data_IF_438106658245
#
_entry.id   IF_438106658245
#
_cell.length_a   1.000
_cell.length_b   1.000
_cell.length_c   1.000
_cell.angle_alpha   90.00
_cell.angle_beta   90.00
_cell.angle_gamma   90.00
#
_symmetry.space_group_name_H-M   'P 1'
#
loop_
_entity.id
_entity.type
_entity.pdbx_description
1 polymer ?
#
# COMPACT_ATOMS: atom_id res chain seq x y z
N UNK A 1 -53.64 -0.76 43.57
CA UNK A 1 -53.05 -0.12 42.59
C UNK A 1 -51.48 -0.41 42.64
N UNK A 2 -50.87 -0.86 41.90
CA UNK A 2 -49.40 -1.59 41.76
C UNK A 2 -48.76 -0.76 41.34
N UNK A 3 -47.67 -0.60 42.63
CA UNK A 3 -46.48 -0.05 42.72
C UNK A 3 -45.39 -0.22 41.83
N UNK A 4 -45.39 -1.37 40.95
CA UNK A 4 -44.42 -2.09 40.19
C UNK A 4 -43.31 -1.27 38.94
N UNK A 5 -44.17 -0.16 38.57
CA UNK A 5 -44.18 0.36 37.17
C UNK A 5 -42.59 0.85 37.02
N UNK A 6 -42.10 1.41 38.15
CA UNK A 6 -40.74 2.38 38.45
C UNK A 6 -39.53 1.40 38.38
N UNK A 7 -39.80 0.08 38.75
CA UNK A 7 -38.88 -0.91 38.73
C UNK A 7 -38.61 -1.43 37.79
N UNK A 8 -39.59 -1.21 36.76
CA UNK A 8 -39.40 -2.69 35.07
C UNK A 8 -38.35 -1.79 34.46
N UNK A 9 -38.97 -0.37 34.72
CA UNK A 9 -38.68 0.96 33.56
C UNK A 9 -36.39 0.73 34.01
N UNK A 10 -36.54 1.21 35.43
CA UNK A 10 -34.86 1.11 35.60
C UNK A 10 -34.45 -0.13 35.10
N UNK A 11 -34.58 -1.05 35.23
CA UNK A 11 -34.09 -2.22 34.79
C UNK A 11 -34.16 -2.36 33.72
N UNK A 12 -34.92 -1.89 32.54
CA UNK A 12 -34.87 -1.78 31.22
C UNK A 12 -33.56 -0.95 30.59
N UNK A 13 -33.55 0.80 31.25
CA UNK A 13 -32.79 1.51 31.18
C UNK A 13 -31.60 0.91 31.36
N UNK A 14 -31.03 0.25 32.80
CA UNK A 14 -29.74 -0.36 32.60
C UNK A 14 -29.29 -1.06 31.86
N UNK A 15 -30.63 -2.14 31.58
CA UNK A 15 -29.74 -3.14 30.31
C UNK A 15 -29.13 -2.53 28.91
N UNK A 16 -30.27 -1.29 28.70
CA UNK A 16 -30.15 -0.75 27.44
C UNK A 16 -28.95 0.52 27.33
N UNK A 17 -28.26 0.42 28.74
CA UNK A 17 -26.98 1.32 28.95
C UNK A 17 -25.82 0.37 28.69
N UNK A 18 -25.95 -0.65 29.08
CA UNK A 18 -24.86 -1.85 29.21
C UNK A 18 -24.76 -2.38 27.58
N UNK A 19 -25.54 -2.33 26.78
CA UNK A 19 -25.69 -2.68 25.33
C UNK A 19 -24.80 -1.43 24.88
N UNK A 20 -25.58 -0.36 24.99
CA UNK A 20 -24.95 0.77 24.41
C UNK A 20 -23.29 0.71 24.41
N UNK A 21 -22.52 0.39 25.53
CA UNK A 21 -21.32 0.43 25.76
C UNK A 21 -20.79 -0.65 25.04
N UNK A 22 -21.68 -1.75 24.57
CA UNK A 22 -20.82 -3.00 23.87
C UNK A 22 -20.60 -2.85 22.64
N UNK A 23 -21.65 -1.39 22.41
CA UNK A 23 -21.70 -1.38 20.79
C UNK A 23 -20.49 0.20 20.52
N UNK A 24 -19.50 0.42 21.19
CA UNK A 24 -18.89 1.08 20.70
C UNK A 24 -18.27 0.50 19.44
N UNK A 25 -18.44 1.13 18.12
CA UNK A 25 -17.58 0.33 17.15
C UNK A 25 -15.86 0.94 17.44
N UNK A 26 -15.51 -0.59 17.56
CA UNK A 26 -13.91 -0.59 17.48
C UNK A 26 -13.47 0.62 16.13
N UNK A 27 -13.38 1.57 16.53
CA UNK A 27 -12.88 2.43 15.24
C UNK A 27 -11.71 1.99 14.92
N UNK A 28 -11.74 1.45 13.51
CA UNK A 28 -10.47 0.45 13.16
C UNK A 28 -9.43 1.58 13.29
N UNK A 29 -8.35 1.45 14.21
CA UNK A 29 -7.01 1.92 14.14
C UNK A 29 -6.66 2.34 12.54
N UNK A 30 -6.05 4.03 12.50
CA UNK A 30 -6.02 4.08 11.31
C UNK A 30 -4.68 3.29 10.57
N UNK A 31 -4.85 2.61 9.47
CA UNK A 31 -4.38 1.50 9.09
C UNK A 31 -2.73 2.11 9.08
N UNK A 32 -2.25 1.38 9.72
CA UNK A 32 -0.66 1.80 9.55
C UNK A 32 0.51 2.37 8.67
N UNK A 33 0.30 2.70 7.86
CA UNK A 33 0.81 3.20 6.63
C UNK A 33 2.50 3.50 6.51
N UNK A 34 3.17 3.63 5.55
CA UNK A 34 4.93 3.95 5.26
C UNK A 34 4.54 4.70 3.84
N UNK A 35 4.78 6.05 4.25
CA UNK A 35 4.74 7.29 2.64
C UNK A 35 6.44 6.41 2.19
N UNK A 36 6.23 5.99 1.25
CA UNK A 36 7.48 5.29 0.12
C UNK A 36 8.06 6.59 -1.06
N UNK A 37 8.96 7.02 -1.22
CA UNK A 37 9.41 7.40 -2.40
C UNK A 37 10.87 6.50 -3.33
N UNK A 38 10.88 6.95 -4.48
CA UNK A 38 11.30 5.63 -4.70
C UNK A 38 11.76 6.11 -6.41
N UNK A 39 12.78 5.56 -6.94
CA UNK A 39 12.96 5.89 -8.32
C UNK A 39 12.92 4.41 -8.82
N UNK A 40 12.34 4.73 -10.39
CA UNK A 40 12.43 3.68 -11.77
C UNK A 40 14.00 3.20 -11.94
N UNK A 41 14.95 2.16 -11.89
CA UNK A 41 16.11 2.51 -11.72
C UNK A 41 16.49 1.86 -13.46
N UNK A 42 15.70 1.01 -14.21
CA UNK A 42 15.67 0.55 -15.76
C UNK A 42 14.71 1.39 -16.26
N UNK A 43 15.11 1.75 -17.65
CA UNK A 43 13.99 3.07 -18.23
C UNK A 43 13.47 1.66 -19.41
N UNK A 44 12.40 1.45 -19.75
CA UNK A 44 11.41 0.63 -20.46
C UNK A 44 11.63 0.41 -21.62
N UNK A 45 13.27 1.21 -22.04
CA UNK A 45 13.52 0.98 -23.53
C UNK A 45 14.78 -0.25 -23.27
N UNK A 46 15.54 -0.56 -22.36
CA UNK A 46 16.56 -1.08 -21.62
C UNK A 46 15.74 -2.23 -20.78
N UNK A 47 15.09 -2.44 -20.49
CA UNK A 47 13.88 -3.28 -19.86
C UNK A 47 12.58 -3.39 -20.23
N UNK A 48 12.14 -3.46 -21.36
CA UNK A 48 10.54 -3.42 -21.94
C UNK A 48 9.72 -4.56 -20.73
N UNK A 49 9.99 -5.43 -20.22
CA UNK A 49 9.34 -6.80 -19.71
C UNK A 49 9.22 -6.43 -17.94
N UNK A 50 9.97 -5.55 -17.99
CA UNK A 50 9.97 -5.66 -16.61
C UNK A 50 11.06 -4.29 -15.71
N UNK A 51 10.42 -3.76 -14.51
CA UNK A 51 10.90 -2.47 -13.82
C UNK A 51 11.46 -2.91 -12.22
N UNK A 52 12.30 -1.65 -12.20
CA UNK A 52 13.14 -2.27 -10.69
C UNK A 52 12.80 -0.72 -9.98
N UNK A 53 12.04 -1.00 -8.99
CA UNK A 53 11.65 0.45 -7.99
C UNK A 53 12.67 0.41 -7.17
N UNK A 54 13.16 1.31 -6.74
CA UNK A 54 14.21 1.19 -5.39
C UNK A 54 13.51 2.21 -4.42
N UNK A 55 13.26 1.99 -3.04
CA UNK A 55 12.62 3.34 -2.53
C UNK A 55 13.61 3.08 -1.02
N UNK A 56 13.27 4.07 -0.31
CA UNK A 56 13.99 4.95 0.67
C UNK A 56 12.53 5.16 1.63
N UNK A 57 12.42 3.86 3.18
CA UNK A 57 11.78 3.90 3.85
C UNK A 57 12.02 5.06 4.96
N UNK A 58 13.33 5.69 5.29
CA UNK A 58 13.81 6.30 6.63
C UNK A 58 12.99 7.43 6.76
N UNK A 59 11.88 7.64 6.47
CA UNK A 59 11.11 8.60 6.91
C UNK A 59 10.77 8.36 8.56
N UNK A 60 11.19 9.70 9.33
CA UNK A 60 11.08 9.31 10.72
C UNK A 60 10.03 9.28 11.01
N UNK A 61 8.24 10.08 10.56
CA UNK A 61 6.91 9.86 10.64
C UNK A 61 6.49 8.98 10.60
N UNK A 62 7.16 7.78 10.26
CA UNK A 62 6.07 6.77 9.88
C UNK A 62 5.95 5.74 11.26
N UNK A 63 4.85 5.38 11.63
CA UNK A 63 5.06 4.25 13.08
C UNK A 63 4.82 2.91 12.41
N UNK A 64 5.68 2.45 10.83
CA UNK A 64 6.28 1.27 10.89
C UNK A 64 7.49 0.72 12.05
N UNK A 65 7.36 -0.67 12.07
CA UNK A 65 8.68 -1.67 12.65
C UNK A 65 9.73 -1.43 11.45
N UNK A 66 9.12 -1.11 10.15
CA UNK A 66 10.18 -0.76 9.00
C UNK A 66 11.15 0.31 8.61
N UNK A 67 12.15 -0.10 9.03
CA UNK A 67 13.12 1.37 8.29
C UNK A 67 14.30 1.29 7.74
N UNK A 68 14.73 1.45 6.34
CA UNK A 68 15.77 1.94 5.82
C UNK A 68 15.70 1.95 4.42
N UNK A 69 15.72 0.71 3.52
CA UNK A 69 16.02 0.89 1.93
C UNK A 69 14.90 -0.17 1.71
N UNK A 70 14.58 -0.39 0.27
CA UNK A 70 14.05 -1.51 -0.19
C UNK A 70 13.82 -1.61 -1.89
N UNK A 71 13.60 -2.77 -2.27
CA UNK A 71 13.42 -2.82 -3.77
C UNK A 71 12.56 -4.12 -4.35
N UNK A 72 11.44 -3.30 -5.39
CA UNK A 72 10.27 -3.93 -6.11
C UNK A 72 10.98 -4.42 -7.30
N UNK A 73 11.32 -5.85 -7.78
CA UNK A 73 11.56 -5.85 -9.08
C UNK A 73 9.92 -6.54 -9.93
N UNK A 74 9.68 -6.08 -10.93
CA UNK A 74 8.40 -6.47 -11.06
C UNK A 74 8.34 -6.49 -12.92
N UNK A 75 7.88 -7.36 -13.40
CA UNK A 75 7.39 -7.96 -14.74
C UNK A 75 5.93 -7.66 -15.25
N UNK A 76 5.95 -6.27 -15.95
CA UNK A 76 4.61 -6.15 -16.38
C UNK A 76 4.17 -6.37 -17.98
N UNK A 77 4.84 -7.79 -18.25
CA UNK A 77 4.28 -8.10 -20.08
C UNK A 77 4.84 -6.38 -20.70
N UNK A 78 5.14 -6.96 -21.93
CA UNK A 78 5.89 -6.29 -22.60
C UNK A 78 5.58 -4.74 -23.03
N UNK A 79 4.79 -4.02 -22.22
CA UNK A 79 4.35 -3.24 -22.63
C UNK A 79 3.76 -1.98 -20.89
N UNK A 80 3.71 -1.17 -20.81
CA UNK A 80 3.02 0.03 -20.24
C UNK A 80 1.25 0.27 -20.75
N UNK A 81 0.01 0.28 -19.87
CA UNK A 81 -1.15 0.50 -20.94
C UNK A 81 -0.65 1.72 -22.01
N UNK A 82 -0.63 1.24 -22.65
CA UNK A 82 -1.07 2.60 -23.85
C UNK A 82 -2.16 3.41 -23.94
N UNK A 83 -3.37 2.51 -23.74
CA UNK A 83 -4.72 3.41 -23.77
C UNK A 83 -4.99 3.30 -22.12
N UNK A 84 -6.56 3.89 -22.04
CA UNK A 84 -6.73 3.94 -20.96
C UNK A 84 -7.32 2.72 -20.43
N UNK A 85 -6.87 2.31 -19.25
CA UNK A 85 -6.24 0.78 -18.80
C UNK A 85 -5.54 0.20 -17.24
N UNK A 86 -5.67 -0.79 -17.53
CA UNK A 86 -4.51 -1.29 -15.98
C UNK A 86 -4.15 -2.43 -17.15
N UNK A 87 -2.37 -2.45 -16.75
CA UNK A 87 -1.78 -4.25 -17.20
C UNK A 87 -1.36 -4.52 -15.78
N UNK A 88 -1.79 -5.97 -15.92
CA UNK A 88 -1.81 -6.72 -14.87
C UNK A 88 -0.03 -7.07 -14.55
N UNK A 89 0.19 -7.07 -13.07
CA UNK A 89 1.62 -7.64 -12.83
C UNK A 89 1.84 -9.14 -13.15
N UNK A 90 2.61 -10.05 -13.38
CA UNK A 90 2.50 -11.20 -13.24
C UNK A 90 3.54 -11.70 -11.88
N UNK A 91 4.43 -10.96 -11.50
CA UNK A 91 5.33 -11.27 -10.41
C UNK A 91 6.12 -10.47 -9.65
N UNK A 92 6.80 -10.84 -9.02
CA UNK A 92 8.44 -9.56 -8.74
C UNK A 92 8.83 -10.34 -7.34
N UNK A 93 9.96 -9.92 -6.85
CA UNK A 93 10.53 -9.77 -6.17
C UNK A 93 10.34 -8.54 -5.36
N UNK A 94 10.83 -8.42 -3.97
CA UNK A 94 10.72 -7.20 -3.01
C UNK A 94 11.98 -7.41 -1.74
N UNK A 95 12.30 -6.54 -1.24
CA UNK A 95 12.95 -6.75 -0.14
C UNK A 95 13.12 -5.12 0.56
N UNK A 96 12.82 -5.22 1.93
CA UNK A 96 13.56 -3.98 2.80
C UNK A 96 13.90 -4.71 3.63
N UNK A 97 14.73 -3.65 4.09
CA UNK A 97 15.46 -3.44 5.55
C UNK A 97 14.53 -2.82 6.51
N UNK A 98 14.32 -3.76 7.59
CA UNK A 98 13.52 -3.54 9.13
C UNK A 98 14.12 -3.29 9.96
N UNK A 99 14.58 -2.65 10.72
CA UNK A 99 15.50 -2.04 11.51
C UNK A 99 16.58 -2.55 11.43
N UNK A 100 17.80 -3.92 11.53
CA UNK A 100 19.13 -4.57 11.09
C UNK A 100 18.15 -5.63 10.23
N UNK A 101 17.23 -5.98 10.51
CA UNK A 101 16.87 -7.67 9.37
C UNK A 101 16.63 -7.08 8.07
N UNK A 102 17.02 -8.04 6.53
CA UNK A 102 15.99 -7.98 6.08
C UNK A 102 15.13 -8.53 5.85
N UNK A 103 14.56 -8.13 4.90
CA UNK A 103 12.93 -8.89 4.95
C UNK A 103 13.00 -8.85 3.41
N UNK A 104 12.56 -10.14 3.38
CA UNK A 104 12.17 -10.59 1.60
C UNK A 104 11.25 -11.38 1.40
N UNK A 105 10.69 -11.07 -0.08
CA UNK A 105 9.11 -11.58 0.11
C UNK A 105 9.22 -11.42 -2.04
N UNK A 106 7.54 -11.75 -2.23
CA UNK A 106 6.97 -11.52 -3.89
C UNK A 106 6.16 -10.62 -3.86
N UNK A 107 5.72 -10.48 -4.87
CA UNK A 107 5.08 -9.83 -5.37
C UNK A 107 3.78 -11.12 -6.08
N UNK A 108 2.51 -11.24 -5.21
CA UNK A 108 1.75 -12.46 -5.94
C UNK A 108 0.86 -11.75 -6.57
N UNK A 109 0.51 -10.28 -6.37
CA UNK A 109 -0.46 -9.75 -7.63
C UNK A 109 -0.46 -8.34 -7.80
N UNK A 110 -0.86 -7.51 -8.81
CA UNK A 110 -0.65 -6.49 -8.99
C UNK A 110 -1.10 -5.74 -10.11
N UNK A 111 -1.27 -4.61 -10.65
CA UNK A 111 -1.53 -3.50 -11.91
C UNK A 111 -0.88 -2.49 -12.03
N UNK A 112 -0.60 -1.97 -12.99
CA UNK A 112 -0.45 -0.53 -13.41
C UNK A 112 -1.76 0.29 -14.20
N UNK A 113 -2.02 0.98 -13.77
CA UNK A 113 -3.13 1.71 -14.40
C UNK A 113 -2.92 2.82 -14.95
N UNK A 114 -3.29 3.31 -16.40
CA UNK A 114 -3.18 5.27 -16.31
C UNK A 114 -3.82 6.08 -15.34
N UNK A 115 -3.57 7.35 -15.38
CA UNK A 115 -4.30 7.93 -14.60
C UNK A 115 -4.71 9.31 -15.91
N UNK A 116 -5.17 10.00 -15.18
CA UNK A 116 -6.19 11.68 -16.16
C UNK A 116 -4.38 12.34 -16.65
N UNK A 117 -3.19 12.15 -16.18
CA UNK A 117 -2.20 12.24 -16.34
C UNK A 117 -1.24 11.51 -17.07
N UNK A 118 -1.19 11.71 -18.72
CA UNK A 118 -0.66 11.09 -19.59
C UNK A 118 0.76 9.88 -19.13
N UNK A 119 1.85 11.31 -18.71
CA UNK A 119 2.73 11.26 -18.03
C UNK A 119 2.81 10.34 -16.14
N UNK A 120 1.66 9.63 -16.00
CA UNK A 120 1.57 8.99 -14.58
C UNK A 120 0.88 8.18 -14.70
N UNK A 121 1.64 6.82 -13.98
CA UNK A 121 0.78 5.66 -13.81
C UNK A 121 0.21 5.48 -12.66
N UNK A 122 -1.02 4.61 -11.90
CA UNK A 122 -1.29 4.38 -10.46
C UNK A 122 -0.43 2.99 -10.36
N UNK A 123 -0.05 2.59 -9.21
CA UNK A 123 0.81 1.57 -8.99
C UNK A 123 -0.15 0.60 -7.34
N UNK A 124 -0.29 -0.59 -8.40
CA UNK A 124 -0.98 -1.49 -6.88
C UNK A 124 -0.12 -2.70 -7.39
N UNK A 125 0.42 -3.21 -5.94
CA UNK A 125 0.99 -4.12 -5.74
C UNK A 125 0.84 -4.69 -4.61
N UNK A 126 0.08 -6.12 -4.49
CA UNK A 126 -0.34 -7.08 -3.42
C UNK A 126 0.95 -8.39 -2.78
N UNK A 127 1.34 -7.85 -2.11
CA UNK A 127 3.13 -8.31 -1.91
C UNK A 127 2.93 -9.02 -0.33
N UNK A 128 4.13 -10.42 -0.48
CA UNK A 128 4.04 -11.03 0.63
C UNK A 128 5.28 -11.88 0.92
N UNK A 129 5.40 -11.06 2.26
CA UNK A 129 6.99 -11.87 3.20
C UNK A 129 7.17 -13.21 3.02
N UNK A 130 8.41 -14.04 3.38
CA UNK A 130 8.30 -15.19 3.19
C UNK A 130 7.93 -15.89 4.75
N UNK A 131 7.58 -14.76 5.79
CA UNK A 131 7.27 -14.80 7.09
C UNK A 131 5.60 -14.90 7.17
N UNK A 132 5.09 -14.92 6.09
CA UNK A 132 3.67 -14.99 5.89
C UNK A 132 3.10 -13.42 5.76
N UNK A 133 4.11 -12.55 6.16
CA UNK A 133 3.40 -10.89 6.61
C UNK A 133 3.08 -10.69 4.85
N UNK A 134 1.93 -9.76 5.12
CA UNK A 134 0.81 -9.25 4.24
C UNK A 134 1.00 -7.88 3.80
N UNK A 135 1.70 -7.17 2.55
CA UNK A 135 2.08 -5.80 2.32
C UNK A 135 1.11 -5.23 1.31
N UNK A 136 0.56 -4.65 1.36
CA UNK A 136 -0.12 -3.61 0.07
C UNK A 136 0.83 -2.39 -0.42
N UNK A 137 1.28 -2.23 -1.21
CA UNK A 137 1.72 -0.78 -2.06
C UNK A 137 0.45 -0.64 -2.88
N UNK A 138 0.53 1.01 -2.68
CA UNK A 138 -0.30 2.23 -3.29
C UNK A 138 0.33 3.31 -3.36
N UNK A 139 0.62 3.40 -5.14
CA UNK A 139 1.49 4.36 -5.74
C UNK A 139 1.14 4.90 -6.81
N UNK A 140 2.24 6.25 -7.26
CA UNK A 140 2.50 7.13 -8.59
C UNK A 140 3.29 6.81 -9.17
N UNK A 141 3.52 6.33 -10.04
CA UNK A 141 4.93 6.32 -10.88
C UNK A 141 4.72 7.53 -12.10
N UNK A 142 5.84 8.70 -11.82
CA UNK A 142 5.70 9.73 -12.58
C UNK A 142 6.83 9.54 -13.50
N UNK A 143 6.69 9.88 -14.99
CA UNK A 143 7.64 9.48 -16.24
C UNK A 143 7.62 10.78 -16.64
N UNK A 144 7.26 12.27 -16.44
CA UNK A 144 7.84 13.38 -16.68
C UNK A 144 9.33 13.59 -16.97
N UNK A 145 10.01 13.33 -15.80
CA UNK A 145 11.68 13.41 -16.12
C UNK A 145 12.05 12.54 -17.49
N UNK A 146 11.28 11.74 -17.94
CA UNK A 146 11.89 11.22 -19.16
C UNK A 146 11.68 12.22 -20.46
N UNK A 147 11.15 13.06 -20.37
CA UNK A 147 10.70 13.67 -21.33
C UNK A 147 11.71 14.91 -21.29
N UNK A 148 12.42 15.23 -20.64
CA UNK A 148 13.35 15.99 -20.15
C UNK A 148 14.79 16.11 -20.94
N UNK A 149 15.28 17.11 -20.95
CA UNK A 149 17.19 16.95 -21.70
C UNK A 149 18.09 17.05 -20.57
N UNK A 150 19.03 16.63 -19.76
CA UNK A 150 18.85 15.70 -20.59
C UNK A 150 17.66 14.37 -20.00
N UNK A 151 17.26 13.06 -20.23
CA UNK A 151 16.14 12.64 -19.66
C UNK A 151 16.56 11.89 -18.09
N UNK A 152 15.70 11.96 -16.95
CA UNK A 152 15.90 11.84 -15.55
C UNK A 152 15.08 10.28 -15.57
N UNK A 153 15.10 9.63 -14.24
CA UNK A 153 14.73 8.75 -14.22
C UNK A 153 13.76 8.90 -13.92
N UNK A 154 12.30 8.04 -13.65
CA UNK A 154 10.90 8.01 -13.03
C UNK A 154 11.24 8.08 -11.04
N UNK A 155 10.32 8.85 -11.42
CA UNK A 155 10.24 8.36 -9.71
C UNK A 155 8.71 8.25 -9.19
N UNK A 156 9.07 7.07 -8.01
CA UNK A 156 7.47 6.20 -7.42
C UNK A 156 7.23 6.94 -5.97
N UNK A 157 6.04 7.48 -6.09
CA UNK A 157 5.74 7.98 -4.81
C UNK A 157 4.14 7.12 -4.09
N UNK A 158 4.51 6.71 -2.89
CA UNK A 158 3.38 5.79 -2.40
C UNK A 158 3.27 5.89 -1.26
N UNK A 159 2.52 4.71 -0.21
CA UNK A 159 2.03 3.90 0.06
C UNK A 159 2.32 3.04 0.98
N UNK A 160 2.72 2.10 1.44
CA UNK A 160 2.92 0.51 2.04
C UNK A 160 1.80 0.48 3.13
N UNK A 161 1.07 -0.45 3.30
CA UNK A 161 0.24 -0.98 4.60
C UNK A 161 0.72 -2.67 4.74
N UNK A 162 0.56 -2.84 6.39
CA UNK A 162 0.82 -3.75 6.86
C UNK A 162 -0.52 -4.57 7.21
N UNK A 163 -0.97 -5.43 6.51
CA UNK A 163 -1.70 -6.52 6.60
C UNK A 163 -2.86 -6.47 5.35
N UNK A 164 -4.15 -6.43 5.56
CA UNK A 164 -4.89 -6.41 4.40
C UNK A 164 -6.26 -5.15 4.36
N UNK A 165 -6.19 -4.89 3.28
CA UNK A 165 -6.94 -3.59 3.58
C UNK A 165 -8.28 -4.07 4.86
N UNK A 166 -9.00 -3.27 5.24
CA UNK A 166 -9.96 -3.08 6.18
C UNK A 166 -11.27 -3.47 5.60
#
# INVERSE_FOLDING_TARGET
MNTNWKARWGTALLALATLAVMASPSAAAPPNYLQVQGVEVLPQSLNPDGAVFVYDLRNPRNRWSGRGFGYVVVDHGNQLPEEEGCVPVEGGEFQYLSGWRFKHGFVVDGDICTTDDPDVYSVFLYMVTYQGETLLFYGELDHRPLNQFPPGLPTVEGRLYEGLLP
#
